data_IF_025774785135
#
_entry.id   IF_025774785135
#
_cell.length_a   1.000
_cell.length_b   1.000
_cell.length_c   1.000
_cell.angle_alpha   90.00
_cell.angle_beta   90.00
_cell.angle_gamma   90.00
#
_symmetry.space_group_name_H-M   'P 1'
#
loop_
_entity.id
_entity.type
_entity.pdbx_description
1 polymer ?
#
# COMPACT_ATOMS: atom_id res chain seq x y z
N UNK A 1 -8.98 -11.92 -5.06
CA UNK A 1 -8.06 -11.63 -4.05
C UNK A 1 -9.14 -11.15 -2.69
N UNK A 2 -9.15 -11.66 -1.72
CA UNK A 2 -10.27 -11.16 -0.26
C UNK A 2 -9.29 -10.69 0.60
N UNK A 3 -9.26 -8.91 0.27
CA UNK A 3 -8.86 -7.90 1.15
C UNK A 3 -9.78 -7.89 2.22
N UNK A 4 -9.06 -7.78 3.22
CA UNK A 4 -9.92 -7.16 4.39
C UNK A 4 -9.32 -5.83 4.83
N UNK A 5 -10.04 -5.23 4.56
CA UNK A 5 -9.90 -3.44 4.73
C UNK A 5 -11.05 -2.96 5.00
N UNK A 6 -11.04 -1.54 5.44
CA UNK A 6 -11.89 -1.36 6.17
C UNK A 6 -12.86 -0.34 5.01
N UNK A 7 -14.08 -0.60 5.44
CA UNK A 7 -14.89 -0.05 4.04
C UNK A 7 -14.65 1.09 3.47
N UNK A 8 -13.92 2.14 4.00
CA UNK A 8 -13.80 3.59 3.29
C UNK A 8 -13.05 3.26 2.05
N UNK A 9 -11.95 2.29 2.99
CA UNK A 9 -10.58 1.86 1.96
C UNK A 9 -11.00 1.27 0.92
N UNK A 10 -12.26 0.21 1.16
CA UNK A 10 -12.99 -0.40 -0.21
C UNK A 10 -13.17 0.14 -1.19
N UNK A 11 -14.36 0.99 -0.70
CA UNK A 11 -15.19 1.75 -1.60
C UNK A 11 -14.58 2.96 -2.68
N UNK A 12 -12.86 3.46 -2.17
CA UNK A 12 -12.26 3.83 -2.89
C UNK A 12 -11.42 3.40 -4.00
N UNK A 13 -11.43 1.91 -3.11
CA UNK A 13 -10.50 1.00 -3.98
C UNK A 13 -11.20 0.47 -5.18
N UNK A 14 -12.12 0.27 -5.07
CA UNK A 14 -12.67 -0.01 -6.21
C UNK A 14 -13.65 0.46 -7.19
N UNK A 15 -14.19 1.89 -6.47
CA UNK A 15 -14.21 2.99 -7.41
C UNK A 15 -13.43 3.61 -8.81
N UNK A 16 -11.70 3.24 -7.92
CA UNK A 16 -10.72 3.49 -8.64
C UNK A 16 -10.42 2.53 -10.31
N UNK A 17 -10.91 0.89 -9.15
CA UNK A 17 -10.53 -0.17 -10.31
C UNK A 17 -11.28 0.45 -11.65
N UNK A 18 -12.74 0.53 -10.92
CA UNK A 18 -13.76 0.12 -12.52
C UNK A 18 -12.85 1.00 -13.52
N UNK A 19 -12.26 2.44 -13.16
CA UNK A 19 -11.71 3.23 -14.05
C UNK A 19 -10.46 2.76 -15.08
N UNK A 20 -10.78 2.96 -16.42
CA UNK A 20 -9.51 1.98 -17.00
C UNK A 20 -8.00 2.55 -17.14
N UNK A 21 -7.96 3.74 -16.56
CA UNK A 21 -6.52 4.44 -16.25
C UNK A 21 -5.66 3.72 -15.00
N UNK A 22 -6.57 3.22 -14.43
CA UNK A 22 -6.30 2.46 -12.97
C UNK A 22 -6.35 0.44 -12.91
N UNK A 23 -6.36 0.01 -14.47
CA UNK A 23 -6.32 -1.15 -14.49
C UNK A 23 -5.40 -1.92 -14.19
N UNK A 24 -4.33 -1.66 -13.71
CA UNK A 24 -3.13 -2.03 -13.33
C UNK A 24 -2.84 -2.02 -11.56
N UNK A 25 -4.19 -1.00 -10.91
CA UNK A 25 -3.95 -0.53 -9.23
C UNK A 25 -3.56 -1.88 -8.57
N UNK A 26 -4.55 -2.77 -8.83
CA UNK A 26 -5.07 -4.22 -7.95
C UNK A 26 -3.90 -5.11 -7.92
N UNK A 27 -2.94 -5.15 -9.04
CA UNK A 27 -1.86 -5.81 -9.54
C UNK A 27 -0.40 -5.13 -8.93
N UNK A 28 -0.88 -3.72 -9.02
CA UNK A 28 0.42 -3.17 -8.61
C UNK A 28 0.53 -2.82 -6.89
N UNK A 29 -0.48 -3.19 -6.42
CA UNK A 29 -0.52 -3.08 -4.62
C UNK A 29 -0.66 -4.69 -4.61
N UNK A 30 -0.63 -5.69 -5.15
CA UNK A 30 -0.56 -7.26 -4.81
C UNK A 30 0.87 -7.29 -4.77
N UNK A 31 2.02 -7.01 -6.02
CA UNK A 31 3.16 -6.80 -6.06
C UNK A 31 4.35 -6.16 -5.16
N UNK A 32 3.28 -4.98 -4.59
CA UNK A 32 4.40 -4.07 -3.59
C UNK A 32 3.89 -5.01 -2.37
N UNK A 33 2.79 -5.15 -1.40
CA UNK A 33 2.50 -5.57 -0.48
C UNK A 33 2.68 -6.82 0.15
N UNK A 34 2.51 -8.11 -1.12
CA UNK A 34 2.61 -9.65 -0.84
C UNK A 34 3.95 -10.40 -1.31
N UNK A 35 4.30 -11.23 -0.29
CA UNK A 35 5.80 -11.78 -0.41
C UNK A 35 6.63 -10.67 0.01
N UNK A 36 7.23 -9.49 0.23
CA UNK A 36 7.65 -8.58 0.64
C UNK A 36 7.85 -8.81 2.37
N UNK A 37 9.13 -8.41 2.65
CA UNK A 37 9.74 -8.72 3.68
C UNK A 37 9.26 -7.06 4.91
N UNK A 38 9.46 -6.83 5.80
CA UNK A 38 9.00 -5.34 6.67
C UNK A 38 9.81 -4.56 6.14
N UNK A 39 11.32 -4.56 5.80
CA UNK A 39 12.38 -4.12 5.70
C UNK A 39 12.05 -3.36 3.90
N UNK A 40 11.14 -4.41 3.14
CA UNK A 40 11.08 -3.78 1.80
C UNK A 40 9.57 -3.17 1.60
N UNK A 41 8.85 -3.28 2.56
CA UNK A 41 7.79 -2.56 3.35
C UNK A 41 7.83 -1.30 3.21
N UNK A 42 9.05 -1.19 4.11
CA UNK A 42 9.64 0.39 4.77
C UNK A 42 10.31 1.44 3.35
N UNK A 43 10.39 0.73 2.24
CA UNK A 43 10.84 1.34 1.30
C UNK A 43 9.97 2.51 0.74
N UNK A 44 9.92 3.78 1.28
CA UNK A 44 9.35 4.95 0.97
C UNK A 44 9.61 5.98 1.57
N UNK A 45 8.71 7.08 1.65
CA UNK A 45 9.27 8.53 2.72
C UNK A 45 8.32 8.22 4.03
N UNK A 46 9.16 8.07 5.02
CA UNK A 46 8.40 7.47 5.98
C UNK A 46 8.02 8.91 6.60
N UNK A 47 6.53 9.49 6.76
CA UNK A 47 5.67 10.71 7.18
C UNK A 47 5.81 11.29 8.52
N UNK A 48 5.87 9.71 10.09
CA UNK A 48 5.94 9.82 11.26
C UNK A 48 7.54 10.11 11.76
N UNK A 49 8.20 9.10 10.98
CA UNK A 49 9.52 9.53 11.90
C UNK A 49 9.64 8.11 12.74
N UNK A 50 8.68 7.70 12.97
CA UNK A 50 8.43 6.21 13.88
C UNK A 50 9.36 5.19 13.04
N UNK A 51 10.33 4.19 14.09
CA UNK A 51 10.66 3.06 13.58
C UNK A 51 9.82 1.91 14.03
N UNK A 52 8.84 2.06 15.02
CA UNK A 52 8.36 0.90 15.32
C UNK A 52 7.11 0.46 15.07
N UNK A 53 6.13 1.99 14.39
CA UNK A 53 5.02 1.89 13.77
C UNK A 53 5.48 2.80 12.20
N UNK A 54 6.12 2.74 11.87
CA UNK A 54 6.79 3.24 10.52
C UNK A 54 5.11 3.96 9.14
N UNK A 55 4.78 5.39 8.85
CA UNK A 55 3.80 5.45 8.34
C UNK A 55 4.67 6.42 6.72
N UNK A 56 4.16 5.25 6.15
CA UNK A 56 5.26 5.25 5.13
C UNK A 56 4.07 5.74 3.83
N UNK A 57 4.69 6.75 2.90
CA UNK A 57 4.28 7.32 1.26
C UNK A 57 5.21 6.42 0.62
N UNK A 58 4.42 5.70 -0.26
CA UNK A 58 5.11 4.93 -1.29
C UNK A 58 4.45 5.44 -2.66
N UNK A 59 5.36 5.55 -3.80
CA UNK A 59 4.50 5.33 -5.22
C UNK A 59 5.15 4.08 -6.19
N UNK A 60 3.79 3.63 -6.07
CA UNK A 60 3.67 2.62 -6.56
C UNK A 60 3.89 2.70 -8.42
N UNK A 61 4.23 1.82 -9.21
CA UNK A 61 4.38 1.62 -10.98
C UNK A 61 3.14 1.80 -11.22
N UNK A 62 3.02 2.13 -12.62
CA UNK A 62 1.25 2.70 -13.64
C UNK A 62 1.68 3.81 -13.70
N UNK A 63 0.76 4.32 -15.01
CA UNK A 63 0.75 5.07 -15.96
C UNK A 63 0.71 6.54 -14.45
N UNK A 64 1.58 7.21 -14.41
CA UNK A 64 1.04 8.74 -13.43
C UNK A 64 1.85 8.18 -12.27
N UNK A 65 2.01 7.01 -12.00
CA UNK A 65 2.47 6.52 -10.52
C UNK A 65 1.21 6.17 -9.36
N UNK A 66 0.87 5.56 -8.89
CA UNK A 66 -0.16 5.51 -8.09
C UNK A 66 0.37 6.21 -6.06
N UNK A 67 0.11 6.67 -5.49
CA UNK A 67 0.62 7.20 -4.12
C UNK A 67 -0.27 6.23 -3.33
N UNK A 68 0.51 5.48 -2.13
CA UNK A 68 -0.33 4.63 -1.38
C UNK A 68 0.40 5.34 -0.03
N UNK A 69 -0.83 5.14 1.05
CA UNK A 69 -0.28 5.80 2.39
C UNK A 69 -0.68 4.52 3.04
N UNK A 70 0.18 3.56 4.02
CA UNK A 70 0.20 2.88 5.09
C UNK A 70 0.70 2.75 6.36
N UNK A 71 -0.12 2.54 7.09
CA UNK A 71 1.19 1.75 8.73
C UNK A 71 1.53 0.50 8.40
N UNK A 72 2.89 0.41 9.05
CA UNK A 72 3.11 -1.03 9.03
C UNK A 72 2.84 -1.29 10.32
N UNK A 73 2.27 -1.94 10.92
CA UNK A 73 2.11 -2.77 12.43
C UNK A 73 3.48 -4.14 12.58
N UNK A 74 4.40 -4.10 13.14
CA UNK A 74 5.37 -4.94 12.87
C UNK A 74 5.28 -5.75 14.31
N UNK A 75 5.06 -6.99 14.25
CA UNK A 75 4.49 -7.68 15.91
C UNK A 75 5.91 -8.63 15.91
N UNK A 76 6.50 -8.48 16.71
CA UNK A 76 7.83 -9.84 17.11
C UNK A 76 8.93 -9.05 16.60
N UNK A 77 9.40 -7.66 16.73
CA UNK A 77 10.63 -7.61 15.93
C UNK A 77 10.88 -6.91 17.89
N UNK A 78 10.92 -7.54 18.44
CA UNK A 78 11.35 -6.99 20.07
C UNK A 78 11.78 -8.49 20.84
#
# INVERSE_FOLDING_TARGET
MDLYCLEDFKVEFDKLKSKKSYKTLEQNVIDYFFGKTSQELCSGVRLNNSSDTPYIKKRLDGRGGFRVYFLLIIKGDS
#
